data_IF_021865667626
#
_entry.id   IF_021865667626
#
_cell.length_a   1.000
_cell.length_b   1.000
_cell.length_c   1.000
_cell.angle_alpha   90.00
_cell.angle_beta   90.00
_cell.angle_gamma   90.00
#
_symmetry.space_group_name_H-M   'P 1'
#
loop_
_entity.id
_entity.type
_entity.pdbx_description
1 polymer ?
#
# COMPACT_ATOMS: atom_id res chain seq x y z
N UNK A 1 23.13 -1.66 26.45
CA UNK A 1 22.51 -1.53 26.93
C UNK A 1 21.37 0.23 26.81
N UNK A 2 22.23 1.00 26.17
CA UNK A 2 21.44 2.20 25.65
C UNK A 2 20.08 2.08 24.64
N UNK A 3 20.39 1.19 23.97
CA UNK A 3 19.61 1.00 22.36
C UNK A 3 18.79 0.41 23.08
N UNK A 4 18.64 -0.81 24.07
CA UNK A 4 17.21 -1.21 24.59
C UNK A 4 16.58 -0.49 25.37
N UNK A 5 17.39 0.20 26.24
CA UNK A 5 16.51 1.37 27.15
C UNK A 5 15.94 2.48 25.82
N UNK A 6 16.26 2.81 25.08
CA UNK A 6 16.15 3.79 23.96
C UNK A 6 14.77 3.18 23.42
N UNK A 7 14.88 1.80 23.46
CA UNK A 7 13.36 1.34 22.84
C UNK A 7 12.29 1.07 23.65
N UNK A 8 12.43 0.42 24.71
CA UNK A 8 11.43 0.64 25.94
C UNK A 8 10.83 2.01 26.29
N UNK A 9 11.58 3.19 26.32
CA UNK A 9 10.80 3.96 26.68
C UNK A 9 10.24 4.88 25.45
N UNK A 10 11.07 4.56 24.02
CA UNK A 10 9.91 4.94 23.05
C UNK A 10 8.72 4.02 23.18
N UNK A 11 8.80 2.51 23.29
CA UNK A 11 7.10 1.78 23.48
C UNK A 11 6.22 2.33 24.69
N UNK A 12 6.75 2.68 25.85
CA UNK A 12 5.92 3.45 26.87
C UNK A 12 5.54 4.32 26.22
N UNK A 13 6.19 5.65 25.56
CA UNK A 13 5.54 7.13 24.89
C UNK A 13 4.87 6.45 24.31
N UNK A 14 4.91 6.03 22.88
CA UNK A 14 3.67 5.33 22.30
C UNK A 14 2.64 4.58 22.80
N UNK A 15 2.18 3.63 23.76
CA UNK A 15 1.50 3.55 24.28
C UNK A 15 0.57 4.48 25.62
N UNK A 16 1.38 5.39 26.25
CA UNK A 16 1.25 6.38 26.75
C UNK A 16 0.15 7.39 25.88
N UNK A 17 0.57 7.79 24.32
CA UNK A 17 -0.13 8.43 23.35
C UNK A 17 -1.29 7.55 23.23
N UNK A 18 -1.12 6.31 22.38
CA UNK A 18 -1.92 5.66 22.43
C UNK A 18 -3.57 5.71 23.19
N UNK A 19 -3.43 5.84 24.66
CA UNK A 19 -4.44 5.43 25.67
C UNK A 19 -5.03 6.94 25.70
N UNK A 20 -3.84 7.95 26.16
CA UNK A 20 -4.52 9.44 25.92
C UNK A 20 -5.29 9.75 25.05
N UNK A 21 -5.06 9.20 23.36
CA UNK A 21 -5.93 9.77 22.63
C UNK A 21 -6.75 8.61 22.05
N UNK A 22 -7.09 7.50 22.41
CA UNK A 22 -8.03 6.17 22.08
C UNK A 22 -7.64 5.62 21.15
N UNK A 23 -6.43 5.92 20.56
CA UNK A 23 -5.86 4.54 19.37
C UNK A 23 -5.75 3.78 19.20
N UNK A 24 -5.90 3.13 18.47
CA UNK A 24 -5.68 1.41 18.34
C UNK A 24 -4.26 1.26 18.84
N UNK A 25 -4.53 -0.30 18.85
CA UNK A 25 -3.21 -0.75 19.43
C UNK A 25 -2.24 -0.94 18.59
N UNK A 26 -0.97 -0.60 18.31
CA UNK A 26 0.46 -0.64 17.54
C UNK A 26 -0.44 0.47 16.66
N UNK A 27 -0.85 1.94 16.70
CA UNK A 27 -0.97 2.96 16.03
C UNK A 27 0.23 3.41 15.44
N UNK A 28 1.46 3.01 16.14
CA UNK A 28 2.55 3.12 15.77
C UNK A 28 3.36 2.37 16.12
N UNK A 29 4.23 1.66 14.74
CA UNK A 29 4.97 0.32 14.84
C UNK A 29 5.99 0.34 14.34
N UNK A 30 6.79 -0.92 13.87
CA UNK A 30 7.84 -1.39 13.36
C UNK A 30 7.90 -2.41 11.95
N UNK A 31 6.34 -2.58 12.23
CA UNK A 31 5.77 -4.26 11.33
C UNK A 31 6.31 -3.57 10.22
N UNK A 32 6.17 -2.52 9.59
CA UNK A 32 6.54 -2.45 7.74
C UNK A 32 8.14 -2.88 7.82
N UNK A 33 9.22 -3.04 8.63
CA UNK A 33 10.69 -3.46 8.65
C UNK A 33 10.43 -4.86 8.37
N UNK A 34 9.27 -5.43 8.70
CA UNK A 34 9.11 -7.26 8.55
C UNK A 34 8.56 -7.37 7.00
N UNK A 35 8.51 -6.52 6.46
CA UNK A 35 7.97 -6.83 4.79
C UNK A 35 8.66 -6.19 3.72
N UNK A 36 8.20 -7.17 2.77
CA UNK A 36 8.92 -7.49 1.63
C UNK A 36 8.84 -6.02 0.58
N UNK A 37 8.62 -5.40 1.11
CA UNK A 37 8.32 -3.74 0.80
C UNK A 37 9.46 -2.79 1.17
N UNK A 38 9.45 -3.13 2.83
CA UNK A 38 10.94 -2.80 3.59
C UNK A 38 12.12 -2.70 2.80
N UNK A 39 13.23 -1.24 2.98
CA UNK A 39 14.82 -1.30 2.56
C UNK A 39 14.98 -0.03 3.61
N UNK A 40 16.10 -0.43 3.63
CA UNK A 40 16.97 -0.25 4.94
C UNK A 40 17.42 1.52 4.31
N UNK A 41 17.69 1.56 2.88
CA UNK A 41 17.70 2.73 2.00
C UNK A 41 16.96 3.84 2.13
N UNK A 42 15.74 3.83 2.71
CA UNK A 42 14.84 4.51 2.74
C UNK A 42 15.15 5.68 3.43
N UNK A 43 16.12 5.81 4.66
CA UNK A 43 16.40 7.02 5.32
C UNK A 43 17.46 8.00 4.27
N UNK A 44 17.81 7.81 3.02
CA UNK A 44 18.39 8.33 1.85
C UNK A 44 17.58 8.80 1.17
N UNK A 45 16.42 8.68 1.22
CA UNK A 45 14.82 8.45 0.32
C UNK A 45 13.80 9.57 1.07
N UNK A 46 13.99 10.07 2.02
CA UNK A 46 13.11 10.74 2.99
C UNK A 46 13.55 11.91 3.29
N UNK A 47 12.80 13.29 3.35
CA UNK A 47 12.74 14.25 3.71
C UNK A 47 12.62 14.89 5.24
N UNK A 48 13.70 15.24 5.48
CA UNK A 48 13.39 15.41 7.19
C UNK A 48 11.75 16.68 7.10
N UNK A 49 10.56 16.21 8.37
CA UNK A 49 9.80 17.16 8.58
C UNK A 49 9.85 18.18 9.34
N UNK A 50 10.40 17.61 10.84
CA UNK A 50 10.44 18.01 12.19
C UNK A 50 11.02 17.72 12.52
N UNK A 51 11.37 17.90 14.28
CA UNK A 51 11.97 17.64 15.48
C UNK A 51 11.16 18.50 16.44
N UNK A 52 10.48 17.51 17.23
CA UNK A 52 9.73 17.54 18.34
C UNK A 52 10.29 17.25 19.59
N UNK A 53 10.72 18.83 20.53
CA UNK A 53 11.46 18.64 21.55
C UNK A 53 13.20 18.31 22.01
N UNK A 54 13.70 18.45 20.91
CA UNK A 54 14.99 18.23 20.26
C UNK A 54 15.49 16.48 20.30
N UNK A 55 14.70 15.98 20.69
CA UNK A 55 14.47 14.50 20.33
C UNK A 55 14.21 13.35 19.23
N UNK A 56 13.22 13.96 18.85
CA UNK A 56 12.22 12.96 17.74
C UNK A 56 12.18 13.38 16.29
N UNK A 57 13.55 13.16 15.55
CA UNK A 57 13.07 13.60 14.44
C UNK A 57 12.32 12.94 13.39
N UNK A 58 11.28 13.43 13.24
CA UNK A 58 10.03 12.82 11.61
C UNK A 58 11.03 13.24 10.36
N UNK A 59 10.60 12.65 9.80
CA UNK A 59 11.21 12.60 8.30
C UNK A 59 9.89 11.82 7.02
N UNK A 60 10.06 12.09 6.02
CA UNK A 60 8.90 11.59 5.40
C UNK A 60 9.33 11.19 4.19
N UNK A 61 9.02 10.05 3.25
CA UNK A 61 9.97 9.31 2.37
C UNK A 61 8.99 10.13 1.43
N UNK A 62 10.37 10.25 0.28
CA UNK A 62 10.18 10.95 -0.79
C UNK A 62 8.68 10.47 -1.76
N UNK A 63 8.03 10.84 -2.71
CA UNK A 63 6.57 10.23 -3.51
C UNK A 63 6.77 8.92 -4.18
N UNK A 64 7.94 9.42 -4.95
CA UNK A 64 8.30 8.43 -6.17
C UNK A 64 8.82 7.12 -5.12
N UNK A 65 9.27 7.18 -3.79
CA UNK A 65 9.97 5.58 -3.17
C UNK A 65 8.76 5.31 -2.57
N UNK A 66 7.48 6.17 -2.02
CA UNK A 66 6.33 5.43 -1.67
C UNK A 66 5.71 4.50 -2.81
N UNK A 67 5.64 4.84 -3.80
CA UNK A 67 5.27 4.60 -4.85
C UNK A 67 5.70 3.07 -5.43
N UNK A 68 6.75 3.20 -5.44
CA UNK A 68 8.04 2.11 -5.33
C UNK A 68 7.52 1.25 -4.26
N UNK A 69 7.77 1.54 -3.41
CA UNK A 69 7.10 0.38 -2.15
C UNK A 69 5.88 -0.16 -2.34
N UNK A 70 4.70 0.46 -2.19
CA UNK A 70 3.52 0.32 -2.77
C UNK A 70 3.54 -0.37 -4.29
N UNK A 71 3.92 -0.12 -5.51
CA UNK A 71 4.26 -1.36 -6.48
C UNK A 71 5.04 -2.75 -5.91
N UNK A 72 5.83 -2.77 -5.12
CA UNK A 72 6.24 -3.86 -4.50
C UNK A 72 5.54 -4.43 -3.50
N UNK A 73 5.01 -3.75 -2.50
CA UNK A 73 3.70 -4.84 -1.60
C UNK A 73 2.66 -5.53 -2.93
N UNK A 74 1.74 -4.13 -3.72
CA UNK A 74 0.79 -4.65 -4.53
C UNK A 74 0.03 -5.25 -4.09
N UNK A 75 -0.83 -5.29 -3.33
CA UNK A 75 -1.65 -6.33 -2.60
C UNK A 75 -3.33 -5.78 -3.44
N UNK A 76 -4.22 -6.88 -3.46
CA UNK A 76 -5.38 -6.48 -4.18
C UNK A 76 -6.07 -5.96 -3.50
N UNK A 77 -6.46 -6.36 -1.81
CA UNK A 77 -7.22 -6.04 -0.90
C UNK A 77 -6.83 -5.16 0.55
N UNK A 78 -5.67 -4.27 -0.13
CA UNK A 78 -4.95 -2.99 0.70
C UNK A 78 -4.94 -1.94 0.02
N UNK A 79 -4.57 -1.08 0.39
CA UNK A 79 -4.47 0.55 -0.49
C UNK A 79 -4.15 0.76 -1.18
N UNK A 80 -2.59 -0.30 -1.65
CA UNK A 80 -1.49 -0.19 -2.47
C UNK A 80 -1.74 0.47 -3.30
N UNK A 81 -2.96 0.30 -4.59
CA UNK A 81 -2.92 0.88 -6.01
C UNK A 81 -3.89 2.07 -5.55
N UNK A 82 -4.77 2.33 -5.12
CA UNK A 82 -5.47 2.98 -4.47
C UNK A 82 -4.28 4.59 -4.20
N UNK A 83 -3.54 4.22 -3.46
CA UNK A 83 -2.94 5.14 -2.85
C UNK A 83 -1.52 5.59 -3.41
N UNK A 84 -1.18 4.54 -4.76
CA UNK A 84 -0.22 5.38 -5.97
C UNK A 84 -1.04 6.43 -6.78
N UNK A 85 -2.60 6.04 -6.62
CA UNK A 85 -3.25 6.99 -7.58
C UNK A 85 -3.55 7.93 -6.85
N UNK A 86 -3.44 8.07 -5.84
CA UNK A 86 -3.78 9.15 -4.98
C UNK A 86 -3.07 9.99 -4.65
N UNK A 87 -1.21 9.46 -4.63
CA UNK A 87 -0.03 10.20 -4.37
C UNK A 87 0.23 10.87 -6.38
N UNK A 88 -0.30 10.29 -6.97
CA UNK A 88 -0.06 10.93 -8.73
C UNK A 88 -0.91 11.94 -8.80
N UNK A 89 -2.58 12.25 -7.77
CA UNK A 89 -3.53 13.14 -8.26
C UNK A 89 -2.84 14.26 -7.47
N UNK A 90 -2.44 13.79 -6.25
CA UNK A 90 -1.92 14.96 -5.58
C UNK A 90 -1.15 15.95 -6.11
N UNK A 91 0.40 15.35 -6.73
CA UNK A 91 1.74 15.85 -7.43
C UNK A 91 0.70 16.47 -8.77
N UNK A 92 0.21 15.97 -9.12
CA UNK A 92 -0.52 16.57 -10.42
C UNK A 92 -1.36 18.29 -10.41
N UNK A 93 -2.44 18.09 -8.83
CA UNK A 93 -2.85 18.79 -8.25
C UNK A 93 -1.70 20.47 -7.96
N UNK A 94 -0.93 19.93 -7.50
CA UNK A 94 0.41 20.80 -7.51
C UNK A 94 1.30 21.31 -8.46
N UNK A 95 1.25 20.51 -9.68
CA UNK A 95 2.46 21.20 -10.30
C UNK A 95 3.37 20.61 -10.09
N UNK A 96 3.76 19.79 -9.75
CA UNK A 96 4.55 18.83 -9.80
C UNK A 96 4.50 17.37 -9.92
N UNK A 97 4.56 16.89 -11.53
CA UNK A 97 3.92 15.54 -11.39
C UNK A 97 5.20 14.60 -11.45
N UNK A 98 4.37 13.67 -11.09
CA UNK A 98 5.82 12.83 -10.99
C UNK A 98 5.30 12.07 -11.85
N UNK A 99 6.97 11.63 -12.52
CA UNK A 99 7.27 10.68 -13.76
C UNK A 99 7.49 9.54 -13.67
N UNK A 100 7.80 8.26 -15.06
CA UNK A 100 7.74 7.26 -14.83
C UNK A 100 9.18 6.67 -14.85
N UNK A 101 10.25 8.22 -15.24
CA UNK A 101 11.14 7.83 -14.53
C UNK A 101 11.81 8.02 -13.17
N UNK A 102 11.27 8.70 -12.82
CA UNK A 102 11.06 9.58 -11.05
C UNK A 102 10.84 7.92 -10.34
N UNK A 103 9.85 7.53 -10.59
CA UNK A 103 9.54 6.21 -10.41
C UNK A 103 10.45 5.19 -10.34
N UNK A 104 10.82 4.66 -11.71
CA UNK A 104 11.91 3.76 -11.93
C UNK A 104 12.86 3.55 -11.77
N UNK A 105 13.75 5.34 -11.08
CA UNK A 105 14.75 5.42 -10.84
C UNK A 105 14.46 4.93 -8.78
N UNK A 106 13.74 4.99 -8.72
CA UNK A 106 13.10 4.82 -6.95
C UNK A 106 13.01 3.05 -7.03
N UNK A 107 12.31 2.67 -7.65
CA UNK A 107 12.51 1.25 -8.01
C UNK A 107 13.90 0.92 -7.94
N UNK A 108 14.45 1.14 -8.91
CA UNK A 108 16.41 0.49 -8.87
C UNK A 108 17.13 1.08 -7.60
N UNK A 109 16.53 1.92 -7.24
CA UNK A 109 17.82 2.53 -5.75
C UNK A 109 16.99 1.50 -4.54
N UNK A 110 15.86 1.37 -4.48
CA UNK A 110 15.28 0.31 -3.49
C UNK A 110 15.76 -0.93 -3.57
N UNK A 111 15.58 -1.80 -4.67
CA UNK A 111 15.52 -3.13 -4.97
C UNK A 111 15.36 -3.78 -5.81
N UNK A 112 16.68 -2.49 -6.71
CA UNK A 112 17.93 -3.17 -8.00
C UNK A 112 16.94 -3.08 -9.40
N UNK A 113 16.04 -3.00 -9.08
CA UNK A 113 15.27 -3.22 -10.81
C UNK A 113 13.85 -3.69 -10.79
N UNK A 114 12.91 -3.68 -12.08
CA UNK A 114 11.92 -3.87 -12.08
C UNK A 114 11.27 -5.38 -11.84
N UNK A 115 12.46 -6.27 -12.10
CA UNK A 115 12.13 -7.89 -11.51
C UNK A 115 12.11 -8.14 -10.12
N UNK A 116 11.89 -6.82 -9.30
CA UNK A 116 11.58 -7.65 -8.09
C UNK A 116 10.57 -6.77 -7.71
N UNK A 117 9.25 -6.36 -8.64
CA UNK A 117 7.95 -5.94 -9.06
C UNK A 117 7.18 -7.07 -9.30
N UNK A 118 5.96 -7.21 -9.24
CA UNK A 118 4.95 -8.18 -9.72
C UNK A 118 4.65 -7.79 -11.02
N UNK A 119 4.54 -8.87 -11.95
CA UNK A 119 4.33 -8.12 -12.87
C UNK A 119 2.78 -7.36 -13.25
N UNK A 120 1.65 -8.08 -12.27
CA UNK A 120 0.60 -7.14 -12.27
C UNK A 120 0.64 -5.71 -11.86
N UNK A 121 1.57 -5.68 -11.06
CA UNK A 121 2.33 -4.21 -10.39
C UNK A 121 3.04 -3.25 -11.59
N UNK A 122 3.68 -3.91 -12.06
CA UNK A 122 4.16 -3.33 -13.65
C UNK A 122 3.38 -2.94 -14.26
N UNK A 123 2.27 -3.68 -15.09
CA UNK A 123 1.16 -3.50 -16.03
C UNK A 123 0.42 -2.26 -15.20
N UNK A 124 -0.25 -2.20 -14.19
CA UNK A 124 -0.77 -1.21 -13.23
C UNK A 124 -0.47 -0.23 -13.67
N UNK A 125 1.41 0.16 -13.20
CA UNK A 125 1.64 1.30 -13.41
C UNK A 125 1.76 1.82 -14.67
N UNK A 126 1.88 1.16 -15.49
CA UNK A 126 2.12 1.40 -16.60
C UNK A 126 0.58 2.34 -17.56
N UNK A 127 -0.62 1.36 -17.13
CA UNK A 127 -1.71 1.99 -17.36
C UNK A 127 -1.94 3.04 -17.07
N UNK A 128 -1.92 3.06 -15.46
CA UNK A 128 -2.27 4.51 -14.88
C UNK A 128 -1.35 5.56 -15.60
N UNK A 129 -0.46 5.73 -15.61
CA UNK A 129 0.62 6.73 -16.21
C UNK A 129 0.10 7.22 -17.81
N UNK A 130 -0.21 6.11 -18.90
CA UNK A 130 -0.87 6.29 -19.80
C UNK A 130 -2.22 7.30 -19.83
N UNK A 131 -2.79 6.42 -18.82
CA UNK A 131 -4.21 7.21 -18.91
C UNK A 131 -4.85 8.41 -17.88
N UNK A 132 -3.38 8.98 -17.11
CA UNK A 132 -3.50 10.42 -16.69
C UNK A 132 -4.30 10.94 -16.09
N UNK A 133 -5.82 9.86 -15.36
CA UNK A 133 -6.97 10.03 -15.14
C UNK A 133 -6.74 9.76 -13.86
N UNK A 134 -5.90 10.15 -12.66
CA UNK A 134 -5.50 10.00 -11.84
C UNK A 134 -6.86 9.82 -10.80
N UNK A 135 -7.34 11.26 -10.81
CA UNK A 135 -8.58 11.50 -9.43
C UNK A 135 -9.59 10.45 -9.49
N UNK A 136 -10.01 10.24 -10.83
CA UNK A 136 -10.93 9.78 -11.37
C UNK A 136 -10.89 7.87 -10.86
N UNK A 137 -9.30 7.61 -11.86
CA UNK A 137 -8.83 6.03 -11.22
C UNK A 137 -8.99 5.81 -9.78
N UNK A 138 -8.58 7.02 -9.10
CA UNK A 138 -8.58 6.62 -7.74
C UNK A 138 -9.52 6.28 -7.01
N UNK A 139 -11.16 6.92 -7.17
CA UNK A 139 -12.03 6.28 -6.81
C UNK A 139 -12.76 4.68 -7.26
N UNK A 140 -12.59 4.37 -8.17
CA UNK A 140 -12.57 3.13 -8.57
C UNK A 140 -11.79 2.17 -8.15
N UNK A 141 -10.39 2.40 -8.12
CA UNK A 141 -9.41 1.53 -7.51
C UNK A 141 -10.13 1.08 -5.87
N UNK A 142 -10.14 2.54 -5.47
CA UNK A 142 -10.43 2.42 -3.52
C UNK A 142 -11.55 1.83 -3.64
N UNK A 143 -13.15 1.93 -4.51
CA UNK A 143 -14.18 0.62 -4.17
C UNK A 143 -13.47 -0.76 -4.51
N UNK A 144 -13.19 -0.98 -5.15
CA UNK A 144 -12.57 -2.69 -5.50
C UNK A 144 -11.59 -3.02 -5.05
N UNK A 145 -10.82 -2.24 -4.02
CA UNK A 145 -9.99 -3.07 -2.74
C UNK A 145 -10.68 -2.80 -1.92
N UNK A 146 -11.83 -1.98 -1.25
CA UNK A 146 -12.84 -2.31 -0.39
C UNK A 146 -13.47 -3.56 -0.71
N UNK A 147 -14.14 -3.49 -1.86
CA UNK A 147 -14.67 -4.63 -2.54
C UNK A 147 -14.07 -6.13 -2.01
N UNK A 148 -12.28 -6.17 -2.58
CA UNK A 148 -11.89 -7.38 -2.35
C UNK A 148 -11.79 -7.67 -0.55
N UNK A 149 -11.80 -6.82 0.28
CA UNK A 149 -11.28 -7.05 1.21
C UNK A 149 -12.56 -7.56 2.29
N UNK A 150 -13.95 -7.23 1.80
CA UNK A 150 -15.56 -7.44 2.04
C UNK A 150 -15.56 -8.95 1.71
N UNK A 151 -14.87 -9.11 0.67
CA UNK A 151 -14.81 -10.72 0.22
C UNK A 151 -14.11 -11.62 0.79
N UNK A 152 -12.90 -11.02 1.05
CA UNK A 152 -12.16 -12.01 2.25
C UNK A 152 -12.41 -11.98 3.72
N UNK A 153 -13.22 -10.83 3.83
CA UNK A 153 -13.61 -11.06 5.46
C UNK A 153 -14.70 -12.55 5.59
N UNK A 154 -15.85 -12.04 4.30
CA UNK A 154 -16.38 -13.23 4.10
C UNK A 154 -16.12 -14.78 3.56
N UNK A 155 -15.46 -14.75 3.26
CA UNK A 155 -14.69 -16.03 3.21
C UNK A 155 -14.03 -16.45 4.09
N UNK A 156 -13.19 -15.66 4.94
CA UNK A 156 -12.71 -15.99 6.22
C UNK A 156 -13.68 -16.17 7.58
N UNK A 157 -14.70 -15.72 7.32
CA UNK A 157 -15.95 -15.95 8.42
C UNK A 157 -16.45 -17.37 8.10
N UNK A 158 -16.60 -17.84 6.48
CA UNK A 158 -17.05 -19.19 6.06
C UNK A 158 -16.06 -20.24 6.42
N UNK A 159 -14.54 -19.90 6.48
CA UNK A 159 -13.62 -20.91 6.44
C UNK A 159 -12.39 -20.61 7.00
N UNK A 160 -12.52 -20.52 8.48
CA UNK A 160 -11.86 -19.54 9.30
C UNK A 160 -10.03 -20.22 9.26
N UNK A 161 -9.12 -19.76 8.92
CA UNK A 161 -8.02 -20.55 8.83
C UNK A 161 -7.59 -20.44 7.39
N UNK A 162 -8.50 -20.71 6.48
CA UNK A 162 -8.45 -20.86 5.24
C UNK A 162 -7.35 -19.57 4.25
N UNK A 163 -7.33 -18.28 4.83
CA UNK A 163 -6.74 -17.40 3.69
C UNK A 163 -5.54 -17.40 4.18
N UNK A 164 -4.18 -17.22 3.87
CA UNK A 164 -3.20 -17.20 3.47
C UNK A 164 -2.44 -16.24 2.90
N UNK A 165 -1.23 -15.45 3.23
CA UNK A 165 -0.54 -14.72 2.53
C UNK A 165 -0.15 -14.89 0.54
N UNK A 166 0.04 -16.81 0.45
CA UNK A 166 0.01 -16.82 -0.76
C UNK A 166 -0.67 -17.17 -1.09
N UNK A 167 -2.29 -17.36 -1.21
CA UNK A 167 -3.39 -17.78 -1.85
C UNK A 167 -4.59 -16.79 -1.59
N UNK A 168 -4.12 -15.96 -1.01
CA UNK A 168 -5.09 -14.29 -0.80
C UNK A 168 -5.66 -13.64 -2.12
N UNK A 169 -4.76 -13.51 -3.23
CA UNK A 169 -4.89 -12.99 -4.35
C UNK A 169 -5.73 -14.23 -5.47
N UNK A 170 -5.15 -15.11 -5.00
CA UNK A 170 -6.23 -16.24 -6.03
C UNK A 170 -7.29 -16.16 -5.62
N UNK A 171 -8.14 -16.43 -4.61
CA UNK A 171 -9.38 -16.23 -3.87
C UNK A 171 -9.91 -15.09 -4.54
N UNK A 172 -9.29 -13.75 -4.45
CA UNK A 172 -9.95 -12.69 -5.27
C UNK A 172 -10.29 -13.02 -6.34
N UNK A 173 -9.18 -13.71 -7.01
CA UNK A 173 -9.27 -13.73 -8.75
C UNK A 173 -10.41 -14.85 -8.87
N UNK A 174 -10.61 -16.07 -8.57
CA UNK A 174 -11.06 -16.80 -8.58
C UNK A 174 -12.73 -16.70 -8.24
N UNK A 175 -12.85 -15.70 -7.43
CA UNK A 175 -14.48 -15.03 -7.07
C UNK A 175 -14.99 -14.58 -8.32
N UNK A 176 -13.98 -13.19 -8.20
CA UNK A 176 -14.22 -12.35 -9.45
C UNK A 176 -14.22 -13.56 -10.68
N UNK A 177 -13.98 -13.88 -11.23
CA UNK A 177 -13.85 -14.79 -12.66
C UNK A 177 -15.89 -15.60 -12.23
N UNK A 178 -15.89 -16.20 -11.24
CA UNK A 178 -17.28 -16.65 -11.14
C UNK A 178 -18.33 -15.64 -10.82
N UNK A 179 -18.05 -14.45 -10.52
CA UNK A 179 -18.84 -13.52 -10.42
C UNK A 179 -19.64 -13.11 -11.77
N UNK A 180 -18.22 -12.90 -12.75
CA UNK A 180 -18.11 -12.48 -14.37
C UNK A 180 -19.38 -13.59 -14.84
N UNK A 181 -18.93 -14.60 -14.23
CA UNK A 181 -19.58 -15.83 -15.00
C UNK A 181 -21.26 -16.08 -14.84
N UNK A 182 -21.43 -15.84 -13.24
CA UNK A 182 -22.76 -15.91 -13.22
C UNK A 182 -23.42 -14.62 -13.65
N UNK A 183 -22.94 -13.39 -14.01
CA UNK A 183 -23.44 -12.40 -14.43
C UNK A 183 -23.78 -12.65 -15.70
N UNK A 184 -22.93 -13.01 -16.89
CA UNK A 184 -23.25 -13.54 -17.84
C UNK A 184 -24.30 -14.27 -17.97
N UNK A 185 -24.53 -15.68 -17.45
CA UNK A 185 -25.11 -16.20 -17.50
C UNK A 185 -27.10 -15.62 -17.33
N UNK A 186 -26.99 -15.03 -15.82
CA UNK A 186 -27.88 -14.73 -15.79
C UNK A 186 -28.80 -13.54 -16.93
N UNK A 187 -27.99 -13.10 -17.43
CA UNK A 187 -28.27 -11.85 -18.77
C UNK A 187 -28.68 -12.68 -20.05
N UNK A 188 -28.05 -13.77 -20.06
CA UNK A 188 -28.04 -14.63 -21.28
C UNK A 188 -29.83 -15.38 -20.81
N UNK A 189 -30.01 -15.76 -19.71
CA UNK A 189 -31.63 -16.26 -19.41
C UNK A 189 -32.61 -15.44 -19.61
N UNK A 190 -32.26 -13.98 -19.37
CA UNK A 190 -33.35 -13.01 -19.58
C UNK A 190 -33.70 -12.59 -21.15
N UNK A 191 -33.02 -12.72 -22.05
CA UNK A 191 -32.75 -12.92 -23.53
C UNK A 191 -33.93 -13.91 -23.98
#
# INVERSE_FOLDING_TARGET
DAIIHAASVMKDAINLVGDQYHLQNGWLNTDFMRTASYSPKLDQYSTYYRTFGGILSVRTVQAEYLIAMKLRSGRLYKNDRSDIAGILAEHEKRGEPITMDRITQAVKNLYGGWEQISASSQLFIQQIMQNGEYQKTYGVIRQEEQDNKELLISFEGKYPGATTSENVERIITDFKKKQKRNQTLNWLKNQ
#
